data_IF_793433372844
#
_entry.id   IF_793433372844
#
_cell.length_a   1.000
_cell.length_b   1.000
_cell.length_c   1.000
_cell.angle_alpha   90.00
_cell.angle_beta   90.00
_cell.angle_gamma   90.00
#
_symmetry.space_group_name_H-M   'P 1'
#
loop_
_entity.id
_entity.type
_entity.pdbx_description
1 polymer ?
#
# COMPACT_ATOMS: atom_id res chain seq x y z
N UNK A 1 46.27 24.05 54.23
CA UNK A 1 45.86 23.77 53.50
C UNK A 1 45.08 23.01 52.90
N UNK A 2 45.81 21.50 53.58
CA UNK A 2 44.53 20.34 52.94
C UNK A 2 43.16 20.22 53.22
N UNK A 3 42.71 21.30 53.77
CA UNK A 3 40.94 21.32 54.11
C UNK A 3 40.16 22.28 52.94
N UNK A 4 40.89 23.00 52.47
CA UNK A 4 40.16 24.13 51.12
C UNK A 4 40.41 22.75 49.85
N UNK A 5 41.10 22.27 49.76
CA UNK A 5 41.69 21.01 48.71
C UNK A 5 40.50 20.33 48.43
N UNK A 6 39.98 19.70 49.69
CA UNK A 6 38.97 18.50 50.01
C UNK A 6 37.72 19.33 49.89
N UNK A 7 36.98 20.65 50.06
CA UNK A 7 35.76 21.39 49.78
C UNK A 7 35.59 21.23 48.50
N UNK A 8 36.83 21.91 47.61
CA UNK A 8 36.76 22.01 46.21
C UNK A 8 36.63 20.64 45.38
N UNK A 9 37.05 19.69 45.86
CA UNK A 9 36.43 18.34 45.40
C UNK A 9 34.96 18.09 45.38
N UNK A 10 34.94 18.00 46.78
CA UNK A 10 33.09 17.46 46.82
C UNK A 10 32.39 18.45 46.50
N UNK A 11 32.79 20.00 45.89
CA UNK A 11 31.84 20.58 45.57
C UNK A 11 31.77 20.09 44.14
N UNK A 12 32.93 20.06 42.93
CA UNK A 12 33.02 19.68 41.68
C UNK A 12 31.79 18.30 41.50
N UNK A 13 32.14 16.94 42.71
CA UNK A 13 31.34 16.00 42.52
C UNK A 13 30.15 15.91 42.44
N UNK A 14 29.75 17.09 43.59
CA UNK A 14 28.06 17.38 43.76
C UNK A 14 27.37 17.94 42.19
N UNK A 15 28.16 19.02 41.93
CA UNK A 15 27.66 19.40 40.56
C UNK A 15 27.87 18.75 39.64
N UNK A 16 28.38 17.48 39.29
CA UNK A 16 28.63 16.11 38.59
C UNK A 16 27.51 15.29 38.79
N UNK A 17 26.90 15.05 40.07
CA UNK A 17 25.73 14.14 40.15
C UNK A 17 24.66 15.02 39.72
N UNK A 18 24.81 16.48 40.33
CA UNK A 18 23.52 17.21 39.72
C UNK A 18 23.06 17.41 38.28
N UNK A 19 24.37 18.29 37.67
CA UNK A 19 23.81 17.64 36.13
C UNK A 19 23.57 16.48 35.80
N UNK A 20 24.00 15.16 35.78
CA UNK A 20 23.44 13.69 35.40
C UNK A 20 22.35 13.80 36.22
N UNK A 21 22.09 14.06 37.39
CA UNK A 21 20.20 14.15 37.52
C UNK A 21 19.43 14.91 36.40
N UNK A 22 19.75 16.04 36.25
CA UNK A 22 19.31 17.11 35.72
C UNK A 22 18.89 16.06 34.09
N UNK A 23 20.26 15.77 33.63
CA UNK A 23 20.57 15.24 32.43
C UNK A 23 19.39 14.14 32.05
N UNK A 24 19.30 13.12 32.96
CA UNK A 24 18.34 11.77 33.24
C UNK A 24 16.92 12.35 33.19
N UNK A 25 16.63 13.82 34.01
CA UNK A 25 15.08 14.03 34.12
C UNK A 25 14.94 14.88 32.16
N UNK A 26 15.96 15.72 31.84
CA UNK A 26 15.29 16.40 30.73
C UNK A 26 15.39 14.73 30.11
N UNK A 27 16.21 13.48 29.29
CA UNK A 27 15.79 12.44 28.39
C UNK A 27 14.54 12.15 28.96
N UNK A 28 14.35 11.77 30.39
CA UNK A 28 13.01 11.20 30.71
C UNK A 28 11.86 11.67 30.31
N UNK A 29 11.72 13.50 30.36
CA UNK A 29 10.72 14.15 29.34
C UNK A 29 10.59 14.04 28.33
N UNK A 30 12.16 13.74 27.47
CA UNK A 30 11.94 13.63 26.15
C UNK A 30 11.15 12.71 25.59
N UNK A 31 11.22 11.40 26.74
CA UNK A 31 10.99 10.15 25.86
C UNK A 31 9.22 9.79 26.03
N UNK A 32 8.84 10.66 27.01
CA UNK A 32 7.96 10.85 27.71
C UNK A 32 6.85 12.08 26.62
N UNK A 33 7.60 12.68 25.78
CA UNK A 33 6.89 13.46 25.59
C UNK A 33 6.98 12.95 23.86
N UNK A 34 7.93 11.84 23.22
CA UNK A 34 7.57 11.00 21.74
C UNK A 34 6.26 10.01 22.66
N UNK A 35 6.81 9.17 23.45
CA UNK A 35 5.86 8.09 23.88
C UNK A 35 3.80 8.18 23.57
N UNK A 36 3.80 10.21 24.36
CA UNK A 36 2.46 10.55 24.38
C UNK A 36 2.18 11.62 22.40
N UNK A 37 3.18 12.19 22.32
CA UNK A 37 3.24 12.93 21.13
C UNK A 37 3.18 12.40 19.94
N UNK A 38 3.78 11.27 19.55
CA UNK A 38 3.72 10.52 18.42
C UNK A 38 2.31 10.21 17.99
N UNK A 39 1.57 9.05 19.09
CA UNK A 39 0.21 8.79 18.85
C UNK A 39 -0.88 10.03 19.14
N UNK A 40 -0.83 11.12 19.82
CA UNK A 40 -1.64 11.57 19.66
C UNK A 40 -1.56 13.28 18.19
N UNK A 41 -0.09 12.98 17.30
CA UNK A 41 -0.18 13.87 16.64
C UNK A 41 -0.64 13.04 15.51
N UNK A 42 -0.81 11.17 15.62
CA UNK A 42 -1.18 10.71 14.84
C UNK A 42 -2.75 10.69 14.60
N UNK A 43 -3.31 10.89 15.72
CA UNK A 43 -5.06 10.49 15.91
C UNK A 43 -5.43 12.03 15.57
N UNK A 44 -4.59 13.11 15.36
CA UNK A 44 -5.05 14.61 14.78
C UNK A 44 -5.04 14.38 13.41
N UNK A 45 -4.15 13.66 12.75
CA UNK A 45 -3.59 13.82 11.18
C UNK A 45 -3.92 12.14 11.19
N UNK A 46 -4.36 11.69 10.87
CA UNK A 46 -4.85 10.60 9.90
C UNK A 46 -4.40 10.56 8.82
N UNK A 47 -3.83 9.23 8.55
CA UNK A 47 -2.98 8.71 7.21
C UNK A 47 -3.66 9.18 5.96
N UNK A 48 -2.87 10.07 4.90
CA UNK A 48 -3.44 10.87 4.20
C UNK A 48 -3.94 9.02 3.13
N UNK A 49 -4.85 9.72 1.70
CA UNK A 49 -4.82 8.49 1.40
C UNK A 49 -3.77 8.31 0.02
N UNK A 50 -2.87 8.68 0.35
CA UNK A 50 -1.53 8.03 -0.26
C UNK A 50 -0.95 7.09 0.64
N UNK A 51 -0.61 7.68 2.09
CA UNK A 51 -0.27 7.09 2.76
C UNK A 51 -0.85 5.94 2.95
N UNK A 52 -2.20 5.17 2.67
CA UNK A 52 -3.13 4.68 3.25
C UNK A 52 -2.50 4.03 1.87
N UNK A 53 -3.01 4.38 0.51
CA UNK A 53 -2.51 3.24 -0.48
C UNK A 53 -0.91 2.57 -0.04
N UNK A 54 0.23 3.20 -0.37
CA UNK A 54 1.75 2.96 0.44
C UNK A 54 1.71 1.74 1.58
N UNK A 55 0.64 1.91 2.24
CA UNK A 55 0.64 1.05 3.10
C UNK A 55 0.30 -0.56 2.87
N UNK A 56 -1.14 -0.15 2.28
CA UNK A 56 -1.84 -1.52 1.76
C UNK A 56 -1.65 -1.77 0.24
N UNK A 57 -0.79 -1.07 -0.78
CA UNK A 57 -0.49 -1.72 -2.40
C UNK A 57 0.93 -2.69 -2.02
N UNK A 58 -0.09 -3.74 -2.66
CA UNK A 58 1.18 -5.29 -3.03
C UNK A 58 0.58 -5.34 -4.63
N UNK A 59 2.23 -5.48 -5.56
CA UNK A 59 1.99 -5.36 -7.02
C UNK A 59 0.97 -7.02 -7.21
N UNK A 60 0.53 -6.98 -8.40
CA UNK A 60 -0.05 -8.13 -8.22
C UNK A 60 1.16 -9.71 -8.52
N UNK A 61 0.85 -10.65 -7.97
CA UNK A 61 1.79 -11.32 -7.92
C UNK A 61 0.60 -12.62 -8.79
N UNK A 62 1.24 -13.11 -10.13
CA UNK A 62 0.09 -14.54 -10.50
C UNK A 62 0.97 -15.42 -10.03
N UNK A 63 -0.03 -16.36 -8.88
CA UNK A 63 0.89 -17.59 -8.26
C UNK A 63 -0.14 -18.88 -9.23
N UNK A 64 -0.47 -18.33 -10.28
CA UNK A 64 -1.48 -19.50 -11.12
C UNK A 64 -0.72 -20.09 -12.23
N UNK A 65 0.87 -20.68 -11.92
CA UNK A 65 2.08 -21.36 -12.87
C UNK A 65 1.41 -22.11 -13.03
N UNK A 66 1.09 -22.95 -14.22
CA UNK A 66 0.82 -23.76 -14.85
C UNK A 66 -0.61 -25.16 -15.28
N UNK A 67 -1.65 -23.97 -15.34
CA UNK A 67 -2.97 -24.96 -15.59
C UNK A 67 -3.67 -24.89 -16.70
N UNK A 68 -3.50 -23.21 -17.38
CA UNK A 68 -3.77 -23.77 -18.67
C UNK A 68 -3.00 -23.72 -19.90
N UNK A 69 -2.73 -24.99 -20.18
CA UNK A 69 -2.16 -25.16 -22.00
C UNK A 69 -3.34 -24.58 -22.95
N UNK A 70 -3.49 -23.55 -23.08
CA UNK A 70 -4.17 -22.93 -23.88
C UNK A 70 -2.83 -22.44 -25.43
N UNK A 71 -2.60 -22.18 -26.36
CA UNK A 71 -2.31 -21.56 -27.38
C UNK A 71 -2.37 -20.17 -27.19
N UNK A 72 -1.55 -19.43 -26.43
CA UNK A 72 -1.20 -17.84 -27.39
C UNK A 72 0.29 -17.28 -26.30
N UNK A 73 1.19 -17.60 -27.18
CA UNK A 73 2.74 -16.98 -26.76
C UNK A 73 2.73 -15.83 -26.07
N UNK A 74 1.82 -14.89 -26.94
CA UNK A 74 1.47 -13.68 -26.68
C UNK A 74 1.04 -13.15 -25.45
N UNK A 75 -0.10 -13.90 -24.92
CA UNK A 75 -0.57 -13.72 -23.53
C UNK A 75 0.60 -14.31 -22.60
N UNK A 76 1.03 -14.97 -22.34
CA UNK A 76 2.54 -15.72 -21.56
C UNK A 76 3.52 -14.29 -21.45
N UNK A 77 3.92 -14.37 -22.88
CA UNK A 77 5.34 -12.83 -22.95
C UNK A 77 4.70 -11.81 -22.23
N UNK A 78 3.75 -11.35 -22.66
CA UNK A 78 3.09 -10.21 -22.17
C UNK A 78 2.50 -10.14 -20.18
N UNK A 79 2.59 -11.35 -19.69
CA UNK A 79 2.40 -11.40 -18.31
C UNK A 79 3.58 -11.74 -18.05
N UNK A 80 4.39 -12.84 -18.63
CA UNK A 80 6.06 -12.67 -18.01
C UNK A 80 7.22 -11.31 -18.49
N UNK A 81 6.43 -10.02 -19.59
CA UNK A 81 7.40 -9.06 -19.23
C UNK A 81 6.61 -7.94 -18.14
N UNK A 82 5.05 -8.04 -17.64
CA UNK A 82 4.84 -7.33 -16.65
C UNK A 82 5.14 -7.79 -15.41
N UNK A 83 5.69 -9.39 -15.34
CA UNK A 83 6.23 -9.92 -13.84
C UNK A 83 7.86 -9.33 -13.84
N UNK A 84 8.27 -9.25 -14.95
CA UNK A 84 9.79 -8.81 -15.51
C UNK A 84 9.73 -7.20 -14.78
N UNK A 85 8.85 -6.37 -14.65
CA UNK A 85 8.85 -4.42 -14.88
C UNK A 85 9.17 -4.21 -16.39
N UNK A 86 8.78 -4.84 -17.11
CA UNK A 86 8.43 -4.76 -18.87
C UNK A 86 7.32 -4.14 -19.26
N UNK A 87 6.87 -2.89 -18.52
CA UNK A 87 5.02 -2.33 -18.81
C UNK A 87 4.48 -2.08 -19.53
N UNK A 88 5.69 -1.41 -20.55
CA UNK A 88 5.40 -0.44 -21.83
C UNK A 88 4.98 -1.39 -22.56
N UNK A 89 6.66 -2.70 -22.89
CA UNK A 89 6.06 -3.75 -23.87
C UNK A 89 4.84 -4.91 -23.52
N UNK A 90 5.22 -4.69 -22.29
CA UNK A 90 3.86 -5.92 -21.81
C UNK A 90 2.47 -5.27 -22.29
N UNK A 91 1.97 -3.69 -21.62
CA UNK A 91 1.31 -3.02 -22.53
C UNK A 91 0.75 -3.15 -24.07
N UNK A 92 2.02 -2.74 -24.75
CA UNK A 92 2.37 -3.23 -26.26
C UNK A 92 1.68 -4.13 -26.57
N UNK A 93 2.09 -5.56 -26.03
CA UNK A 93 1.42 -7.10 -26.57
C UNK A 93 -0.04 -6.87 -26.78
N UNK A 94 -0.64 -6.63 -25.04
CA UNK A 94 -1.89 -6.94 -24.43
C UNK A 94 -2.76 -5.95 -25.40
N UNK A 95 -2.44 -5.07 -26.20
CA UNK A 95 -2.92 -4.02 -26.88
C UNK A 95 -3.20 -5.12 -28.12
N UNK A 96 -2.43 -5.82 -28.60
CA UNK A 96 -2.47 -6.71 -29.91
C UNK A 96 -3.38 -7.82 -29.67
N UNK A 97 -3.55 -8.45 -28.49
CA UNK A 97 -4.68 -9.56 -27.95
C UNK A 97 -5.77 -9.42 -28.73
N UNK A 98 -6.35 -10.40 -29.08
CA UNK A 98 -7.46 -10.93 -29.65
C UNK A 98 -8.92 -10.76 -28.59
N UNK A 99 -10.13 -10.16 -28.81
CA UNK A 99 -11.08 -9.57 -27.46
C UNK A 99 -11.75 -10.98 -27.53
N UNK A 100 -11.38 -12.45 -27.34
CA UNK A 100 -11.63 -13.37 -26.49
C UNK A 100 -12.66 -13.36 -25.90
N UNK A 101 -13.04 -13.89 -24.94
CA UNK A 101 -13.95 -13.89 -23.58
C UNK A 101 -12.85 -14.08 -22.95
N UNK A 102 -12.28 -15.31 -22.57
CA UNK A 102 -11.19 -15.51 -21.57
C UNK A 102 -9.83 -14.40 -21.42
N UNK A 103 -9.39 -14.08 -23.10
CA UNK A 103 -8.36 -13.31 -22.98
C UNK A 103 -8.56 -11.40 -23.19
N UNK A 104 -9.64 -11.50 -22.96
CA UNK A 104 -10.45 -9.79 -22.99
C UNK A 104 -10.44 -9.77 -21.40
N UNK A 105 -10.48 -10.68 -20.43
CA UNK A 105 -10.62 -10.44 -19.07
C UNK A 105 -8.96 -10.16 -18.64
N UNK A 106 -8.41 -11.05 -18.68
CA UNK A 106 -6.94 -11.21 -18.66
C UNK A 106 -6.17 -9.72 -19.28
N UNK A 107 -6.40 -9.23 -20.48
CA UNK A 107 -5.85 -8.46 -21.01
C UNK A 107 -6.36 -6.78 -20.46
N UNK A 108 -7.96 -6.73 -20.04
CA UNK A 108 -8.11 -5.24 -19.41
C UNK A 108 -7.54 -5.48 -17.51
N UNK A 109 -7.50 -7.11 -16.96
CA UNK A 109 -6.97 -7.24 -16.04
C UNK A 109 -5.35 -6.38 -15.59
N UNK A 110 -4.86 -6.98 -16.97
CA UNK A 110 -3.05 -6.88 -16.70
C UNK A 110 -2.99 -5.53 -17.36
N UNK A 111 -3.57 -4.77 -18.53
CA UNK A 111 -3.43 -3.46 -18.55
C UNK A 111 -3.93 -2.44 -17.27
N UNK A 112 -5.35 -2.74 -16.70
CA UNK A 112 -4.82 -2.03 -15.76
C UNK A 112 -3.59 -1.99 -14.52
N UNK A 113 -3.19 -3.73 -14.15
CA UNK A 113 -2.15 -3.45 -13.19
C UNK A 113 -0.75 -2.67 -13.97
N UNK A 114 -0.73 -2.84 -15.27
CA UNK A 114 0.31 -2.12 -15.73
C UNK A 114 0.17 -0.41 -15.57
N UNK A 115 -0.96 -0.20 -15.77
CA UNK A 115 -1.47 1.18 -15.78
C UNK A 115 -0.65 1.38 -14.24
N UNK A 116 -1.52 1.18 -13.20
CA UNK A 116 -0.97 1.40 -11.84
C UNK A 116 0.34 1.60 -11.56
N UNK A 117 1.02 0.57 -12.18
CA UNK A 117 2.40 0.45 -11.77
C UNK A 117 3.49 1.71 -12.93
N UNK A 118 3.03 2.42 -14.13
CA UNK A 118 3.19 3.20 -14.43
C UNK A 118 2.63 4.86 -13.73
N UNK A 119 1.84 5.04 -12.81
CA UNK A 119 1.17 6.05 -11.89
C UNK A 119 -0.13 6.68 -12.86
N UNK A 120 -0.70 5.61 -13.75
CA UNK A 120 -1.48 6.20 -14.53
C UNK A 120 -2.83 5.86 -14.01
N UNK A 121 -3.29 6.24 -13.04
CA UNK A 121 -4.23 5.96 -11.96
C UNK A 121 -5.93 5.80 -12.79
N UNK A 122 -5.73 7.00 -13.44
CA UNK A 122 -7.22 6.71 -14.31
C UNK A 122 -7.67 5.96 -15.24
N UNK A 123 -6.38 5.91 -16.37
CA UNK A 123 -6.53 4.58 -17.02
C UNK A 123 -6.87 3.42 -16.66
N UNK A 124 -5.94 3.15 -15.42
CA UNK A 124 -6.18 1.69 -14.92
C UNK A 124 -7.83 1.45 -14.22
N UNK A 125 -8.20 2.68 -13.45
CA UNK A 125 -9.78 2.78 -13.07
C UNK A 125 -10.54 2.52 -14.78
N UNK A 126 -10.77 2.76 -15.72
CA UNK A 126 -10.97 2.72 -17.29
C UNK A 126 -10.78 1.48 -17.22
N UNK A 127 -9.50 0.52 -17.24
CA UNK A 127 -9.71 -0.76 -17.77
C UNK A 127 -10.14 -1.67 -17.09
N UNK A 128 -10.49 -1.63 -15.27
CA UNK A 128 -10.77 -1.99 -14.17
C UNK A 128 -12.36 -1.92 -14.26
N UNK A 129 -13.03 -0.72 -14.55
CA UNK A 129 -14.88 -0.48 -14.77
C UNK A 129 -14.99 -1.28 -15.68
N UNK A 130 -14.37 -1.31 -16.83
CA UNK A 130 -14.62 -2.45 -17.84
C UNK A 130 -14.91 -3.70 -18.13
N UNK A 131 -14.08 -4.52 -17.21
CA UNK A 131 -13.59 -5.59 -16.45
C UNK A 131 -15.07 -5.95 -15.72
N UNK A 132 -15.73 -4.91 -14.94
CA UNK A 132 -16.65 -5.26 -13.79
C UNK A 132 -17.61 -5.68 -14.76
N UNK A 133 -18.23 -4.63 -16.00
CA UNK A 133 -19.17 -4.59 -16.45
C UNK A 133 -19.38 -6.24 -17.71
N UNK A 134 -18.26 -7.05 -17.37
CA UNK A 134 -18.15 -8.26 -17.67
C UNK A 134 -18.69 -9.58 -16.88
N UNK A 135 -20.00 -9.57 -17.42
CA UNK A 135 -20.34 -11.05 -16.56
C UNK A 135 -19.85 -12.28 -16.10
N UNK A 136 -19.25 -12.48 -16.72
CA UNK A 136 -18.34 -14.17 -17.09
C UNK A 136 -16.70 -13.87 -16.60
N UNK A 137 -16.60 -12.65 -15.75
CA UNK A 137 -14.80 -12.77 -15.73
C UNK A 137 -14.83 -12.74 -13.59
N UNK A 138 -15.87 -13.47 -13.36
CA UNK A 138 -16.07 -13.57 -11.78
C UNK A 138 -14.82 -14.27 -10.85
N UNK A 139 -13.90 -15.04 -11.30
CA UNK A 139 -12.61 -14.77 -10.79
C UNK A 139 -11.64 -14.10 -10.78
N UNK A 140 -11.68 -12.62 -11.35
CA UNK A 140 -11.01 -11.88 -11.34
C UNK A 140 -11.46 -10.67 -10.51
N UNK A 141 -13.11 -10.81 -10.36
CA UNK A 141 -14.27 -9.57 -9.37
C UNK A 141 -13.35 -9.38 -8.75
N UNK A 142 -12.98 -10.36 -7.05
CA UNK A 142 -11.94 -9.75 -6.22
C UNK A 142 -10.92 -9.24 -5.92
N UNK A 143 -10.02 -9.87 -7.12
CA UNK A 143 -8.39 -9.05 -7.62
C UNK A 143 -8.93 -7.37 -8.14
N UNK A 144 -9.86 -7.10 -8.66
CA UNK A 144 -10.27 -5.62 -9.60
C UNK A 144 -10.95 -5.05 -8.70
N UNK A 145 -11.92 -5.19 -8.02
CA UNK A 145 -12.43 -4.60 -6.95
C UNK A 145 -11.28 -3.86 -6.03
N UNK A 146 -10.39 -4.63 -5.63
CA UNK A 146 -9.20 -4.35 -4.85
C UNK A 146 -8.19 -3.48 -5.20
N UNK A 147 -8.25 -3.69 -6.87
CA UNK A 147 -7.15 -2.65 -7.51
C UNK A 147 -7.87 -1.41 -7.69
N UNK A 148 -8.63 -1.45 -8.23
CA UNK A 148 -10.15 -0.89 -8.59
C UNK A 148 -10.20 0.11 -7.24
N UNK A 149 -10.14 0.00 -6.25
CA UNK A 149 -10.86 0.68 -4.81
C UNK A 149 -9.33 1.29 -4.39
N UNK A 150 -7.91 0.48 -4.80
CA UNK A 150 -6.62 1.40 -4.50
C UNK A 150 -6.65 2.41 -5.45
N UNK A 151 -6.91 2.92 -7.03
CA UNK A 151 -6.78 3.55 -7.85
C UNK A 151 -7.56 4.65 -7.47
N UNK A 152 -9.02 4.44 -6.58
CA UNK A 152 -10.08 5.38 -6.68
C UNK A 152 -9.48 6.09 -5.17
N UNK A 153 -8.52 5.45 -4.60
CA UNK A 153 -7.57 6.01 -3.14
C UNK A 153 -6.82 7.04 -4.01
N UNK A 154 -5.50 6.57 -4.51
CA UNK A 154 -4.85 7.57 -5.31
C UNK A 154 -5.17 8.56 -5.98
N UNK A 155 -7.08 8.59 -6.19
CA UNK A 155 -7.43 9.69 -7.08
C UNK A 155 -8.33 10.74 -6.42
N UNK A 156 -8.28 10.32 -5.20
CA UNK A 156 -8.99 11.13 -4.02
C UNK A 156 -10.67 10.72 -4.31
N UNK A 157 -11.04 9.65 -4.46
CA UNK A 157 -12.69 9.52 -4.97
C UNK A 157 -12.56 8.20 -3.34
N UNK A 158 -12.47 8.62 -2.80
CA UNK A 158 -13.06 7.74 -1.12
C UNK A 158 -13.69 6.94 -1.22
N UNK A 159 -15.03 8.12 -1.57
CA UNK A 159 -16.58 7.33 -1.49
C UNK A 159 -16.26 6.38 -2.85
N UNK A 160 -15.87 6.20 -3.31
CA UNK A 160 -16.07 4.88 -4.94
C UNK A 160 -14.96 4.11 -3.72
N UNK A 161 -13.86 3.91 -3.26
CA UNK A 161 -12.57 3.05 -2.75
C UNK A 161 -13.98 2.58 -1.75
N UNK A 162 -14.44 3.42 -0.92
CA UNK A 162 -15.11 2.17 0.34
C UNK A 162 -16.49 1.70 0.29
N UNK A 163 -16.70 1.97 -0.90
CA UNK A 163 -17.61 1.44 -1.69
C UNK A 163 -17.17 -0.22 -2.59
N UNK A 164 -15.81 -0.54 -2.69
CA UNK A 164 -15.21 -1.08 -3.03
C UNK A 164 -14.94 -2.08 -2.04
N UNK A 165 -14.51 -1.42 -1.06
CA UNK A 165 -13.36 -2.28 -0.10
C UNK A 165 -14.89 -2.73 0.66
N UNK A 166 -16.29 -1.91 1.35
CA UNK A 166 -17.06 -2.50 1.73
C UNK A 166 -17.85 -3.87 1.34
N UNK A 167 -17.98 -3.64 -0.29
CA UNK A 167 -17.76 -5.14 -1.19
C UNK A 167 -17.03 -6.31 -0.57
N UNK A 168 -15.60 -5.60 -1.02
CA UNK A 168 -14.89 -6.81 -0.91
C UNK A 168 -15.20 -7.50 0.99
N UNK A 169 -14.86 -6.90 1.44
CA UNK A 169 -15.42 -7.17 3.57
C UNK A 169 -16.09 -8.22 3.40
N UNK A 170 -17.93 -7.12 3.02
CA UNK A 170 -18.80 -8.17 2.91
C UNK A 170 -18.85 -9.49 2.12
N UNK A 171 -18.46 -9.64 1.15
CA UNK A 171 -18.70 -10.58 0.61
C UNK A 171 -17.43 -11.98 0.16
N UNK A 172 -16.51 -11.68 1.49
CA UNK A 172 -15.14 -12.10 1.76
C UNK A 172 -14.25 -12.79 0.37
N UNK A 173 -14.36 -11.81 -0.28
CA UNK A 173 -13.41 -11.66 -1.42
C UNK A 173 -11.81 -11.52 -1.37
N UNK A 174 -11.11 -11.74 -2.21
CA UNK A 174 -9.97 -11.28 -2.40
C UNK A 174 -9.29 -9.83 -1.55
N UNK A 175 -8.52 -9.98 -0.51
CA UNK A 175 -7.74 -9.25 0.40
C UNK A 175 -8.73 -8.39 1.40
N UNK A 176 -9.95 -9.37 1.60
CA UNK A 176 -11.43 -9.14 3.03
C UNK A 176 -10.35 -8.60 4.28
N UNK A 177 -9.31 -9.42 4.69
CA UNK A 177 -8.74 -8.71 5.77
C UNK A 177 -8.09 -7.48 5.76
N UNK A 178 -7.50 -7.19 4.43
CA UNK A 178 -6.74 -5.71 4.49
C UNK A 178 -7.65 -5.09 3.95
N UNK A 179 -8.68 -4.96 3.34
CA UNK A 179 -10.11 -4.38 2.91
C UNK A 179 -10.73 -3.45 4.39
N UNK A 180 -10.62 -4.52 5.28
CA UNK A 180 -11.94 -4.57 6.53
C UNK A 180 -10.08 -2.84 7.30
N UNK A 181 -9.25 -3.47 7.70
CA UNK A 181 -8.11 -3.14 7.91
C UNK A 181 -7.84 -1.14 7.53
N UNK A 182 -7.78 -1.49 6.49
CA UNK A 182 -8.08 0.05 5.19
C UNK A 182 -9.19 0.95 5.43
N UNK A 183 -10.59 0.18 5.81
CA UNK A 183 -11.82 0.98 5.89
C UNK A 183 -11.89 1.66 7.42
N UNK A 184 -11.22 0.78 8.30
CA UNK A 184 -11.28 1.37 9.64
C UNK A 184 -10.08 2.78 9.68
N UNK A 185 -8.82 2.55 8.97
CA UNK A 185 -8.36 3.82 8.76
C UNK A 185 -8.84 5.37 7.96
N UNK A 186 -9.73 4.90 6.99
CA UNK A 186 -10.22 5.83 6.47
C UNK A 186 -11.22 6.66 6.82
#
# INVERSE_FOLDING_TARGET
MKKVTIKCILNKTIEKKRYIRIFIAAAAVALLLILVGVPLYRNINPATEGELFAEFYEPFEDKSAGQFLIEENSLYEAKNRYKNGDYENALRIFSTLPDAIVIKAEKLFYSGLIYMELGQYNNAITQFERLLEQSDASLLHGHVKWYLGLCYLKTSHSDKAKKMFSDIEKNKLYNYRNASKLLKKM
#
